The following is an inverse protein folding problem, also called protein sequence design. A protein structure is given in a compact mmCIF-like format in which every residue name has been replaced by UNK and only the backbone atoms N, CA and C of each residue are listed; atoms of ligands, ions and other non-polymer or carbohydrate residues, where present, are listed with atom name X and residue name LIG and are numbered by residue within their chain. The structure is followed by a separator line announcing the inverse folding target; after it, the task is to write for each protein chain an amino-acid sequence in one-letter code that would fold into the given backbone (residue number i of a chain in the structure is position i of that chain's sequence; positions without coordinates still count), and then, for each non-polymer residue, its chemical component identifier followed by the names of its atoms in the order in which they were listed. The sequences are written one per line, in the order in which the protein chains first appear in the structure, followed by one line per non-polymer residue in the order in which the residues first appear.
data_IF_963876683564
#
_entry.id   IF_963876683564
#
_cell.length_a   1.000
_cell.length_b   1.000
_cell.length_c   1.000
_cell.angle_alpha   90.00
_cell.angle_beta   90.00
_cell.angle_gamma   90.00
#
_symmetry.space_group_name_H-M   'P 1'
#
loop_
_entity.id
_entity.type
_entity.pdbx_description
1 polymer ?
#
# COMPACT_ATOMS: atom_id res chain seq x y z
N UNK A 1 9.29 93.12 -15.39
CA UNK A 1 10.04 93.96 -14.06
C UNK A 1 9.18 93.02 -12.63
N UNK A 2 10.10 92.79 -12.10
CA UNK A 2 9.68 91.76 -10.68
C UNK A 2 9.61 90.49 -10.54
N UNK A 3 9.99 89.41 -10.57
CA UNK A 3 10.70 88.81 -9.53
C UNK A 3 9.98 87.57 -8.60
N UNK A 4 10.56 86.56 -8.62
CA UNK A 4 10.60 85.92 -7.48
C UNK A 4 8.82 84.88 -6.75
N UNK A 5 8.63 83.74 -6.92
CA UNK A 5 9.25 83.03 -5.46
C UNK A 5 8.55 81.90 -5.68
N UNK A 6 10.17 80.78 -5.05
CA UNK A 6 9.78 79.41 -5.09
C UNK A 6 8.85 78.87 -4.18
N UNK A 7 8.09 77.70 -4.58
CA UNK A 7 7.44 77.35 -3.41
C UNK A 7 7.17 75.56 -3.75
N UNK A 8 8.09 74.90 -3.18
CA UNK A 8 8.38 73.23 -3.14
C UNK A 8 6.66 72.72 -2.30
N UNK A 9 6.14 71.94 -2.99
CA UNK A 9 5.29 71.20 -2.69
C UNK A 9 6.01 69.62 -2.66
N UNK A 10 5.54 69.03 -1.63
CA UNK A 10 6.00 67.75 -1.06
C UNK A 10 4.95 67.17 -1.77
N UNK A 11 4.96 66.06 -2.44
CA UNK A 11 4.30 65.17 -2.91
C UNK A 11 4.31 63.83 -1.58
N UNK A 12 3.57 63.76 -1.13
CA UNK A 12 2.62 62.62 -0.17
C UNK A 12 2.41 61.69 -1.23
N UNK A 13 2.51 60.82 -1.76
CA UNK A 13 1.85 59.78 -2.21
C UNK A 13 0.96 59.07 -1.51
N UNK A 14 -0.11 59.11 -1.81
CA UNK A 14 -1.71 57.81 -1.77
C UNK A 14 -1.02 57.13 -2.62
N UNK A 15 -0.98 55.81 -1.65
CA UNK A 15 -0.71 54.45 -2.19
C UNK A 15 -2.31 54.27 -2.62
N UNK A 16 -2.95 53.61 -3.65
CA UNK A 16 -4.43 52.98 -3.49
C UNK A 16 -4.38 51.72 -2.64
N UNK A 17 -5.20 51.49 -1.46
CA UNK A 17 -5.24 50.12 -0.67
C UNK A 17 -6.19 49.29 -2.17
N UNK A 18 -5.61 48.49 -2.74
CA UNK A 18 -6.17 47.22 -3.12
C UNK A 18 -6.29 46.61 -2.13
N UNK A 19 -7.77 46.65 -2.25
CA UNK A 19 -8.76 45.68 -1.34
C UNK A 19 -8.61 44.34 -2.09
N UNK A 20 -8.20 43.41 -2.35
CA UNK A 20 -8.34 42.06 -3.05
C UNK A 20 -8.77 41.69 -1.95
N UNK A 21 -9.97 40.54 -2.64
CA UNK A 21 -10.30 39.50 -1.67
C UNK A 21 -9.95 38.48 -1.21
N UNK A 22 -9.39 38.63 -0.14
CA UNK A 22 -9.20 37.69 0.43
C UNK A 22 -10.46 36.79 1.45
N UNK A 23 -11.08 35.86 1.07
CA UNK A 23 -12.05 35.53 1.45
C UNK A 23 -12.64 34.30 0.74
N UNK A 24 -11.37 32.84 0.57
CA UNK A 24 -12.25 31.25 0.34
C UNK A 24 -11.11 30.51 0.83
N UNK A 25 -10.59 30.46 1.84
CA UNK A 25 -9.88 29.11 2.81
C UNK A 25 -9.82 29.95 3.99
N UNK A 26 -11.00 29.88 4.41
CA UNK A 26 -10.99 29.78 6.01
C UNK A 26 -10.61 28.12 6.77
N UNK A 27 -9.40 28.36 7.13
CA UNK A 27 -8.75 27.31 7.61
C UNK A 27 -9.61 27.15 9.05
N UNK A 28 -10.33 26.81 9.48
CA UNK A 28 -10.64 26.39 10.73
C UNK A 28 -9.32 26.14 11.71
N UNK A 29 -9.39 27.64 12.32
CA UNK A 29 -8.18 27.76 13.45
C UNK A 29 -8.23 26.32 14.30
N UNK A 30 -7.92 25.56 14.15
CA UNK A 30 -6.99 24.49 14.74
C UNK A 30 -5.60 25.20 15.52
N UNK A 31 -5.48 25.62 16.83
CA UNK A 31 -4.39 25.94 17.74
C UNK A 31 -2.72 25.25 16.39
N UNK A 32 -2.39 26.70 16.12
CA UNK A 32 -1.00 25.95 15.63
C UNK A 32 0.15 25.89 16.95
N UNK A 33 0.08 24.48 17.15
CA UNK A 33 0.99 23.57 17.72
C UNK A 33 2.61 24.23 16.47
N UNK A 34 3.68 24.43 16.78
CA UNK A 34 4.79 24.99 15.64
C UNK A 34 5.41 23.64 15.66
N UNK A 35 4.55 23.13 14.29
CA UNK A 35 5.65 22.08 13.36
C UNK A 35 7.13 22.79 13.75
N UNK A 36 7.74 21.79 14.97
CA UNK A 36 9.61 21.95 14.36
C UNK A 36 8.93 21.51 12.61
N UNK A 37 9.52 21.89 11.57
CA UNK A 37 9.77 21.49 10.20
C UNK A 37 10.85 20.33 10.40
N UNK A 38 10.71 19.15 10.36
CA UNK A 38 11.67 17.93 9.84
C UNK A 38 11.50 18.32 8.73
N UNK A 39 12.40 18.47 7.67
CA UNK A 39 12.31 18.27 6.06
C UNK A 39 11.84 17.11 6.13
N UNK A 40 10.87 16.97 5.36
CA UNK A 40 9.99 15.57 5.42
C UNK A 40 10.69 15.00 3.88
N UNK A 41 11.17 14.10 3.59
CA UNK A 41 11.80 13.45 2.47
C UNK A 41 11.19 13.11 1.62
N UNK A 42 11.10 12.86 0.28
CA UNK A 42 10.04 12.48 -0.80
C UNK A 42 10.61 11.39 -1.49
N UNK A 43 9.75 10.86 -1.88
CA UNK A 43 9.33 9.18 -2.41
C UNK A 43 8.70 9.37 -4.14
N UNK A 44 9.22 8.42 -4.88
CA UNK A 44 8.03 8.47 -6.18
C UNK A 44 6.97 6.90 -5.16
N UNK A 45 6.05 7.30 -5.95
CA UNK A 45 5.05 5.77 -6.36
C UNK A 45 4.37 5.98 -7.24
N UNK A 46 3.54 4.61 -7.07
CA UNK A 46 2.74 4.30 -9.00
C UNK A 46 1.35 3.79 -7.84
N UNK A 47 -0.24 4.57 -8.74
CA UNK A 47 -1.29 4.32 -8.27
C UNK A 47 -1.98 3.31 -9.46
N UNK A 48 -2.68 2.38 -9.60
CA UNK A 48 -3.21 2.12 -10.43
C UNK A 48 -4.82 2.55 -10.68
N UNK A 49 -4.84 3.57 -11.29
CA UNK A 49 -6.25 3.44 -11.84
C UNK A 49 -7.03 2.15 -12.84
N UNK A 50 -7.83 1.78 -12.47
CA UNK A 50 -8.43 0.69 -13.00
C UNK A 50 -9.72 1.23 -13.85
N UNK A 51 -10.34 2.00 -13.77
CA UNK A 51 -11.39 2.67 -14.54
C UNK A 51 -10.75 3.34 -15.61
N UNK A 52 -9.34 4.02 -15.59
CA UNK A 52 -9.45 4.78 -16.88
C UNK A 52 -7.93 4.09 -17.49
N UNK A 53 -8.17 2.68 -17.04
CA UNK A 53 -6.59 2.27 -17.60
C UNK A 53 -5.63 3.00 -17.66
N UNK A 54 -4.77 3.10 -16.70
CA UNK A 54 -3.70 4.08 -15.85
C UNK A 54 -3.00 3.57 -14.79
N UNK A 55 -1.48 3.88 -15.41
CA UNK A 55 -0.71 3.80 -14.00
C UNK A 55 -0.28 5.59 -13.84
N UNK A 56 -0.66 6.08 -12.75
CA UNK A 56 -0.33 7.63 -12.24
C UNK A 56 1.04 7.24 -11.40
N UNK A 57 1.95 8.16 -11.52
CA UNK A 57 3.24 8.29 -11.18
C UNK A 57 3.41 9.38 -10.21
N UNK A 58 2.95 9.22 -8.85
CA UNK A 58 3.63 10.61 -8.14
C UNK A 58 4.64 10.85 -7.46
N UNK A 59 5.23 12.39 -7.29
CA UNK A 59 6.36 12.20 -6.24
C UNK A 59 5.88 12.53 -4.72
N UNK A 60 6.23 12.75 -3.77
CA UNK A 60 5.97 13.40 -2.76
C UNK A 60 6.93 13.66 -1.92
N UNK A 61 6.45 15.24 -1.43
CA UNK A 61 7.92 15.60 -0.63
C UNK A 61 7.05 17.01 0.18
N UNK A 62 7.66 17.05 1.41
CA UNK A 62 7.33 18.39 2.14
C UNK A 62 5.67 18.13 2.54
N UNK A 63 4.90 16.93 2.59
CA UNK A 63 3.60 17.27 2.53
C UNK A 63 2.63 17.81 1.29
N UNK A 64 3.76 17.63 0.06
CA UNK A 64 2.70 18.03 -1.05
C UNK A 64 2.72 16.71 -2.10
N UNK A 65 1.92 16.43 -2.57
CA UNK A 65 1.51 15.29 -3.59
C UNK A 65 1.32 15.80 -4.75
N UNK A 66 2.40 15.10 -5.83
CA UNK A 66 2.76 15.57 -7.09
C UNK A 66 2.80 15.01 -8.15
N UNK A 67 1.53 14.86 -9.31
CA UNK A 67 1.37 14.14 -10.20
C UNK A 67 2.77 14.41 -10.87
N UNK A 68 3.38 12.87 -11.10
CA UNK A 68 4.51 13.17 -12.67
C UNK A 68 4.41 12.67 -13.72
N UNK A 69 3.21 11.99 -13.97
CA UNK A 69 3.20 11.55 -15.36
C UNK A 69 1.48 10.43 -14.97
N UNK A 70 1.29 10.19 -16.43
CA UNK A 70 -0.16 8.76 -16.13
C UNK A 70 0.69 7.97 -17.45
N UNK A 71 0.47 7.17 -17.66
CA UNK A 71 0.47 5.71 -18.23
C UNK A 71 -0.30 4.99 -18.70
N UNK A 72 -1.01 5.08 -19.64
CA UNK A 72 -2.17 3.97 -20.71
C UNK A 72 -1.57 2.38 -20.37
N UNK A 73 -2.45 1.97 -19.93
CA UNK A 73 -1.96 0.29 -19.83
C UNK A 73 -2.33 -0.09 -20.90
N UNK A 74 -1.64 -1.37 -21.41
CA UNK A 74 -1.85 -1.93 -22.92
C UNK A 74 -3.21 -3.24 -22.84
N UNK A 75 -3.54 -3.45 -21.38
CA UNK A 75 -4.91 -3.78 -21.38
C UNK A 75 -5.54 -3.70 -19.78
N UNK A 76 -6.63 -3.89 -19.70
CA UNK A 76 -6.98 -3.53 -18.21
C UNK A 76 -6.41 -4.08 -17.33
N UNK A 77 -5.92 -3.21 -16.23
CA UNK A 77 -4.75 -3.61 -15.19
C UNK A 77 -5.34 -3.87 -13.89
N UNK A 78 -4.45 -4.77 -13.32
CA UNK A 78 -5.21 -5.52 -12.07
C UNK A 78 -4.22 -5.09 -10.99
N UNK A 79 -3.23 -4.95 -11.31
CA UNK A 79 -2.13 -5.08 -9.98
C UNK A 79 -0.59 -4.37 -10.43
N UNK A 80 -0.67 -4.18 -9.55
CA UNK A 80 1.24 -3.56 -9.69
C UNK A 80 2.06 -4.03 -8.16
N UNK A 81 3.36 -3.86 -9.18
CA UNK A 81 4.58 -4.62 -8.41
C UNK A 81 5.43 -3.87 -8.64
N UNK A 82 6.48 -3.12 -7.55
CA UNK A 82 7.63 -2.68 -7.60
C UNK A 82 9.06 -3.35 -7.11
N UNK A 83 10.13 -3.66 -7.68
CA UNK A 83 11.32 -4.28 -7.40
C UNK A 83 11.75 -3.44 -6.33
N UNK A 84 12.46 -4.55 -5.34
CA UNK A 84 13.22 -4.23 -4.34
C UNK A 84 14.34 -3.06 -4.72
N UNK A 85 15.22 -3.09 -6.14
CA UNK A 85 15.78 -2.38 -6.45
C UNK A 85 15.07 -1.03 -7.08
N UNK A 86 14.26 -0.91 -6.86
CA UNK A 86 13.58 0.62 -7.42
C UNK A 86 13.70 0.22 -8.75
N UNK A 87 14.63 -0.38 -9.85
CA UNK A 87 14.70 -0.16 -11.46
C UNK A 87 13.31 -0.99 -12.30
N UNK A 88 12.60 -1.68 -11.49
CA UNK A 88 11.35 -1.97 -12.52
C UNK A 88 9.98 -2.37 -12.01
N UNK A 89 8.82 -2.26 -12.47
CA UNK A 89 7.58 -2.19 -11.83
C UNK A 89 6.94 -3.17 -12.94
N UNK A 90 6.42 -3.91 -12.52
CA UNK A 90 5.63 -4.92 -13.08
C UNK A 90 4.24 -4.64 -12.76
N UNK A 91 3.28 -4.81 -14.19
CA UNK A 91 1.79 -4.55 -14.77
C UNK A 91 1.28 -6.05 -14.61
N UNK A 92 0.20 -6.48 -13.78
CA UNK A 92 -0.40 -7.50 -14.07
C UNK A 92 -2.28 -6.68 -14.73
N UNK A 93 -2.69 -7.39 -15.57
CA UNK A 93 -3.54 -6.93 -16.42
C UNK A 93 -4.26 -8.54 -16.82
N UNK A 94 -5.18 -8.12 -17.76
CA UNK A 94 -6.19 -9.57 -18.30
C UNK A 94 -5.59 -9.97 -19.39
N UNK A 95 -4.69 -9.56 -19.69
CA UNK A 95 -3.54 -9.76 -21.25
C UNK A 95 -2.11 -10.18 -20.66
N UNK A 96 -2.03 -10.27 -19.50
CA UNK A 96 -0.67 -10.48 -18.71
C UNK A 96 0.27 -9.75 -18.33
N UNK A 97 1.41 -10.00 -17.81
CA UNK A 97 2.54 -9.18 -17.09
C UNK A 97 2.66 -8.34 -17.71
N UNK A 98 3.23 -7.08 -17.78
CA UNK A 98 4.53 -6.50 -18.43
C UNK A 98 5.27 -5.77 -17.20
N UNK A 99 6.34 -5.63 -17.77
CA UNK A 99 7.77 -4.54 -17.28
C UNK A 99 7.53 -3.74 -17.65
N UNK A 100 7.83 -2.77 -17.06
CA UNK A 100 8.30 -1.04 -16.97
C UNK A 100 10.02 -0.52 -16.47
N UNK A 101 10.62 -0.15 -16.76
CA UNK A 101 12.11 0.55 -16.46
C UNK A 101 11.44 1.80 -15.48
N UNK A 102 11.80 2.02 -14.21
CA UNK A 102 11.70 3.09 -13.63
C UNK A 102 12.50 4.35 -13.63
N UNK A 103 12.71 5.20 -14.11
CA UNK A 103 13.70 6.34 -13.77
C UNK A 103 13.17 7.89 -13.51
N UNK A 104 13.48 7.96 -11.93
CA UNK A 104 13.43 9.11 -11.76
C UNK A 104 11.24 9.29 -11.43
N UNK A 105 10.87 8.01 -11.25
CA UNK A 105 9.35 8.26 -11.11
C UNK A 105 8.66 8.34 -12.64
N UNK A 106 9.30 8.07 -13.50
CA UNK A 106 8.64 7.79 -15.03
C UNK A 106 8.84 6.52 -15.57
N UNK A 107 8.00 6.05 -16.16
CA UNK A 107 8.04 4.69 -16.39
C UNK A 107 8.23 4.22 -18.07
N UNK A 108 9.18 3.62 -18.48
CA UNK A 108 9.58 3.03 -19.58
C UNK A 108 9.06 1.96 -19.88
N UNK A 109 8.17 1.45 -20.69
CA UNK A 109 7.76 -0.10 -21.35
C UNK A 109 9.20 -0.94 -21.58
N UNK A 110 9.14 -2.02 -20.90
CA UNK A 110 10.32 -2.74 -21.57
C UNK A 110 9.75 -4.16 -22.44
N UNK A 111 10.88 -4.93 -22.63
CA UNK A 111 10.22 -6.18 -23.48
C UNK A 111 9.45 -5.65 -25.10
N UNK A 112 10.02 -5.16 -25.46
CA UNK A 112 9.23 -4.30 -26.59
C UNK A 112 7.97 -3.94 -26.46
N UNK A 113 7.30 -4.11 -25.37
CA UNK A 113 5.67 -3.92 -25.15
C UNK A 113 5.04 -5.41 -25.18
N UNK A 114 6.39 -6.15 -24.99
CA UNK A 114 5.19 -7.71 -25.23
C UNK A 114 5.20 -7.98 -23.43
N UNK A 115 4.05 -8.94 -23.38
CA UNK A 115 4.29 -10.03 -21.79
C UNK A 115 5.61 -10.84 -21.84
N UNK A 116 5.55 -10.57 -20.50
CA UNK A 116 6.63 -11.83 -19.85
C UNK A 116 5.92 -12.80 -19.53
N UNK A 117 4.63 -12.68 -19.29
CA UNK A 117 3.84 -14.11 -18.93
C UNK A 117 2.65 -13.87 -19.16
N UNK A 118 1.68 -14.74 -19.95
CA UNK A 118 0.05 -15.10 -20.52
C UNK A 118 -0.98 -14.91 -19.26
N UNK A 119 -0.32 -14.91 -18.06
CA UNK A 119 -1.32 -15.29 -16.98
C UNK A 119 -1.91 -14.31 -16.54
N UNK A 120 -2.75 -13.84 -15.90
CA UNK A 120 -3.96 -12.72 -15.38
C UNK A 120 -3.47 -13.02 -13.87
N UNK A 121 -2.31 -12.09 -13.02
CA UNK A 121 -1.82 -12.20 -12.39
C UNK A 121 -2.61 -11.21 -11.35
N UNK A 122 -4.00 -12.04 -10.20
CA UNK A 122 -4.56 -11.19 -9.86
C UNK A 122 -3.52 -10.08 -8.11
N UNK A 123 -2.75 -10.68 -7.65
CA UNK A 123 -1.21 -9.97 -6.91
C UNK A 123 -0.08 -10.65 -7.28
N UNK A 124 1.02 -10.04 -7.25
CA UNK A 124 2.26 -10.02 -7.16
C UNK A 124 3.39 -9.33 -6.50
N UNK A 125 4.15 -9.77 -6.50
CA UNK A 125 5.72 -9.43 -5.17
C UNK A 125 7.02 -9.83 -5.80
N UNK A 126 7.71 -8.90 -5.89
CA UNK A 126 8.94 -9.36 -6.42
C UNK A 126 9.79 -9.73 -5.37
N UNK A 127 10.62 -10.61 -5.26
CA UNK A 127 11.08 -11.35 -4.12
C UNK A 127 12.64 -10.10 -3.81
N UNK A 128 12.86 -10.28 -2.37
CA UNK A 128 13.70 -8.90 -1.78
C UNK A 128 14.99 -9.29 -2.81
N UNK A 129 15.66 -10.03 -3.12
CA UNK A 129 17.25 -10.21 -3.76
C UNK A 129 16.95 -9.92 -5.36
N UNK A 130 15.06 -9.68 -5.81
CA UNK A 130 15.13 -9.35 -7.73
C UNK A 130 15.14 -10.44 -7.91
N UNK A 131 15.41 -11.50 -8.03
CA UNK A 131 15.48 -12.84 -8.53
C UNK A 131 14.54 -13.13 -9.14
N UNK A 132 13.36 -13.24 -8.42
CA UNK A 132 12.13 -14.04 -8.87
C UNK A 132 10.74 -12.75 -8.72
N UNK A 133 9.86 -12.69 -9.24
CA UNK A 133 8.71 -12.45 -9.53
C UNK A 133 7.20 -13.51 -9.31
N UNK A 134 7.06 -13.86 -7.71
CA UNK A 134 6.04 -13.95 -7.76
C UNK A 134 4.55 -13.43 -7.72
N UNK A 135 3.68 -14.80 -8.93
CA UNK A 135 2.06 -14.01 -8.65
C UNK A 135 1.40 -15.17 -8.40
N UNK A 136 -0.12 -14.54 -7.85
CA UNK A 136 -1.10 -15.62 -8.42
C UNK A 136 -1.80 -15.52 -9.02
N UNK A 137 -2.12 -16.39 -10.14
CA UNK A 137 -3.28 -16.49 -11.11
C UNK A 137 -4.86 -15.91 -10.66
N UNK A 138 -5.79 -15.44 -11.06
CA UNK A 138 -6.84 -14.72 -11.03
C UNK A 138 -7.70 -15.98 -11.12
N UNK A 139 -8.59 -15.85 -10.00
CA UNK A 139 -10.12 -16.81 -9.97
C UNK A 139 -9.17 -18.34 -10.09
N UNK A 140 -8.05 -18.41 -9.65
CA UNK A 140 -6.94 -20.00 -9.84
C UNK A 140 -6.58 -20.07 -8.20
N UNK A 141 -6.37 -21.36 -8.02
CA UNK A 141 -5.54 -21.64 -6.76
C UNK A 141 -4.23 -21.86 -7.06
N UNK A 142 -3.51 -20.86 -8.26
CA UNK A 142 -2.53 -21.03 -8.49
C UNK A 142 -1.68 -19.94 -7.93
N UNK A 143 0.00 -20.52 -7.65
CA UNK A 143 0.68 -19.43 -7.49
C UNK A 143 2.09 -20.24 -8.03
N UNK A 144 2.45 -18.77 -9.21
CA UNK A 144 3.76 -19.12 -10.03
C UNK A 144 5.28 -18.30 -9.63
N UNK A 145 6.14 -18.68 -9.87
CA UNK A 145 7.27 -18.01 -9.79
C UNK A 145 8.07 -17.70 -10.89
N UNK A 146 8.01 -16.25 -11.31
CA UNK A 146 8.90 -16.15 -12.81
C UNK A 146 10.38 -15.79 -12.25
N UNK A 147 11.70 -16.49 -12.84
CA UNK A 147 12.62 -16.20 -12.76
C UNK A 147 13.23 -15.14 -13.58
N UNK A 148 13.92 -14.10 -12.89
CA UNK A 148 14.59 -12.67 -13.52
C UNK A 148 15.21 -12.30 -13.12
N UNK A 149 15.72 -11.36 -14.71
CA UNK A 149 17.29 -11.03 -14.62
C UNK A 149 17.54 -9.58 -13.94
N UNK A 150 18.57 -9.71 -12.89
CA UNK A 150 18.33 -8.28 -11.98
C UNK A 150 18.81 -7.44 -12.28
N UNK A 151 18.93 -7.13 -13.70
CA UNK A 151 19.75 -5.85 -14.80
C UNK A 151 19.20 -5.77 -15.82
N UNK A 152 17.51 -6.63 -16.28
CA UNK A 152 17.16 -6.39 -17.28
C UNK A 152 15.27 -6.06 -16.78
N UNK A 153 15.02 -7.12 -15.15
CA UNK A 153 13.84 -7.25 -15.29
C UNK A 153 12.84 -7.85 -15.56
N UNK A 154 13.47 -9.01 -17.02
CA UNK A 154 12.95 -9.94 -17.60
C UNK A 154 13.75 -11.14 -17.74
N UNK A 155 12.46 -12.28 -17.12
CA UNK A 155 12.50 -13.57 -17.70
C UNK A 155 13.53 -14.18 -17.81
N UNK A 156 14.33 -14.81 -17.05
CA UNK A 156 15.77 -15.42 -17.67
C UNK A 156 15.37 -16.85 -17.41
N UNK A 157 13.90 -17.93 -17.39
CA UNK A 157 13.65 -19.26 -17.35
C UNK A 157 11.97 -19.70 -17.38
N UNK A 158 11.62 -20.48 -17.56
CA UNK A 158 10.16 -21.04 -17.00
C UNK A 158 9.43 -20.59 -16.06
N UNK A 159 8.51 -20.56 -15.79
CA UNK A 159 7.56 -20.30 -14.48
C UNK A 159 7.69 -21.78 -13.95
N UNK A 160 7.67 -21.50 -12.40
CA UNK A 160 7.94 -22.82 -11.75
C UNK A 160 6.67 -22.10 -11.19
N UNK A 161 6.08 -23.81 -10.44
CA UNK A 161 5.35 -23.66 -9.57
C UNK A 161 4.98 -24.65 -8.17
N UNK A 162 4.43 -24.98 -7.14
CA UNK A 162 4.41 -25.22 -5.89
C UNK A 162 3.89 -26.63 -6.52
N UNK A 163 4.84 -28.28 -6.13
CA UNK A 163 4.16 -29.51 -7.00
C UNK A 163 2.66 -29.78 -6.41
N UNK A 164 2.51 -29.44 -5.23
CA UNK A 164 0.90 -29.53 -4.55
C UNK A 164 0.91 -28.73 -3.22
N UNK A 165 -0.76 -28.91 -3.20
CA UNK A 165 -1.24 -28.99 -1.50
C UNK A 165 -2.05 -27.46 -0.93
N UNK A 166 -1.70 -26.62 -1.91
CA UNK A 166 -2.73 -25.59 -2.20
C UNK A 166 -4.31 -26.06 -1.89
N UNK A 167 -4.74 -25.33 -0.91
CA UNK A 167 -6.48 -25.24 -1.01
C UNK A 167 -6.96 -24.76 -1.96
N UNK A 168 -8.12 -25.63 -2.67
CA UNK A 168 -8.94 -25.31 -3.90
C UNK A 168 -9.83 -23.82 -3.63
N UNK A 169 -9.07 -22.99 -3.78
CA UNK A 169 -9.89 -21.38 -3.00
C UNK A 169 -9.18 -20.64 -3.79
N UNK A 170 -10.03 -19.32 -4.59
CA UNK A 170 -9.08 -18.43 -4.91
C UNK A 170 -8.46 -17.85 -4.21
N UNK A 171 -7.17 -17.15 -4.52
CA UNK A 171 -5.93 -16.47 -3.75
C UNK A 171 -6.71 -14.78 -3.73
N UNK A 172 -6.62 -14.33 -2.58
CA UNK A 172 -6.70 -13.16 -2.46
C UNK A 172 -6.05 -11.93 -2.42
N UNK A 173 -4.46 -12.56 -1.70
CA UNK A 173 -3.14 -11.70 -1.17
C UNK A 173 -2.06 -12.67 -1.36
N UNK A 174 -1.37 -12.32 -1.73
CA UNK A 174 0.55 -13.31 -1.52
C UNK A 174 1.25 -12.06 -0.50
N UNK A 175 2.41 -12.50 0.17
CA UNK A 175 3.12 -11.95 0.73
C UNK A 175 4.92 -12.84 0.46
N UNK A 176 5.73 -12.22 -0.16
CA UNK A 176 7.21 -12.73 0.22
C UNK A 176 7.51 -12.28 1.53
N UNK A 177 8.11 -13.04 2.56
CA UNK A 177 8.85 -12.68 3.43
C UNK A 177 10.46 -11.86 2.92
N UNK A 178 10.40 -10.87 4.22
CA UNK A 178 11.59 -10.08 3.84
C UNK A 178 13.00 -10.71 3.74
N UNK A 179 13.20 -11.74 4.28
CA UNK A 179 14.29 -12.28 3.51
C UNK A 179 14.77 -13.42 2.50
N UNK A 180 12.88 -13.31 2.04
CA UNK A 180 12.73 -14.13 0.66
C UNK A 180 12.33 -15.48 0.92
N UNK A 181 12.55 -16.17 2.23
CA UNK A 181 12.54 -17.66 2.53
C UNK A 181 11.19 -18.23 2.30
N UNK A 182 10.27 -17.48 2.72
CA UNK A 182 8.79 -18.17 2.35
C UNK A 182 7.64 -17.19 1.51
N UNK A 183 6.91 -17.49 1.08
CA UNK A 183 5.59 -17.28 0.53
C UNK A 183 4.31 -17.29 0.98
N UNK A 184 3.80 -16.24 1.31
CA UNK A 184 2.59 -16.94 2.33
C UNK A 184 1.60 -16.07 1.02
N UNK A 185 0.84 -16.86 1.40
CA UNK A 185 -1.22 -16.81 0.80
C UNK A 185 -2.40 -16.84 1.29
N UNK A 186 -2.61 -15.72 1.21
CA UNK A 186 -4.70 -15.36 1.72
C UNK A 186 -5.23 -16.40 0.49
N UNK A 187 -6.49 -17.23 0.95
CA UNK A 187 -7.17 -17.69 0.32
C UNK A 187 -7.97 -17.86 0.38
N UNK A 188 -8.96 -16.75 0.81
CA UNK A 188 -10.43 -16.79 1.42
C UNK A 188 -10.82 -18.07 2.23
N UNK A 189 -11.49 -18.16 2.32
CA UNK A 189 -12.03 -19.77 3.40
C UNK A 189 -11.40 -20.78 3.01
N UNK A 190 -10.23 -21.14 2.65
CA UNK A 190 -9.48 -21.73 2.40
C UNK A 190 -8.01 -21.46 3.73
N UNK A 191 -8.35 -20.28 4.07
CA UNK A 191 -7.25 -19.74 4.82
C UNK A 191 -6.36 -19.09 4.53
N UNK A 192 -4.59 -19.95 5.20
CA UNK A 192 -3.43 -19.30 4.99
C UNK A 192 -2.16 -19.81 4.72
N UNK A 193 -1.97 -20.26 3.14
CA UNK A 193 -0.78 -21.01 3.00
C UNK A 193 0.50 -20.48 3.20
N UNK A 194 1.66 -20.87 3.68
CA UNK A 194 2.93 -20.71 3.95
C UNK A 194 3.73 -21.62 2.98
N UNK A 195 4.63 -21.23 2.33
CA UNK A 195 5.41 -22.09 0.92
C UNK A 195 6.90 -21.47 1.70
N UNK A 196 7.95 -22.35 2.11
CA UNK A 196 9.23 -22.26 2.04
C UNK A 196 9.56 -22.17 1.15
N UNK A 197 10.68 -20.83 0.63
CA UNK A 197 11.37 -20.67 -0.73
C UNK A 197 12.30 -20.58 -0.58
N UNK A 198 13.26 -21.38 -1.82
CA UNK A 198 14.63 -21.44 -2.27
C UNK A 198 15.35 -20.44 -3.28
N UNK A 199 15.53 -19.61 -3.25
CA UNK A 199 15.68 -18.78 -4.18
C UNK A 199 16.94 -19.36 -5.63
N UNK A 200 17.68 -19.87 -5.20
CA UNK A 200 18.93 -20.79 -5.97
C UNK A 200 18.40 -22.14 -6.33
N UNK A 201 17.01 -22.76 -6.08
CA UNK A 201 16.67 -23.53 -6.66
C UNK A 201 15.96 -23.66 -7.72
N UNK A 202 16.28 -24.69 -8.59
CA UNK A 202 15.61 -24.81 -10.30
C UNK A 202 14.06 -24.55 -9.95
N UNK A 203 13.23 -25.03 -9.33
CA UNK A 203 12.12 -25.13 -8.42
C UNK A 203 12.53 -24.52 -7.48
N UNK A 204 11.91 -23.12 -6.63
CA UNK A 204 11.89 -22.64 -5.43
C UNK A 204 11.20 -22.67 -4.45
N UNK A 205 9.89 -23.43 -5.00
CA UNK A 205 8.79 -23.91 -4.04
C UNK A 205 9.09 -25.00 -2.97
N UNK A 206 8.88 -25.08 -1.86
CA UNK A 206 8.94 -25.81 -0.66
C UNK A 206 7.82 -26.68 -0.69
N UNK A 207 7.44 -27.47 0.44
CA UNK A 207 6.04 -27.88 0.80
C UNK A 207 5.66 -27.09 0.96
N UNK A 208 3.84 -27.05 0.64
CA UNK A 208 2.71 -26.18 0.99
C UNK A 208 2.52 -26.46 2.74
N UNK A 209 2.53 -25.59 3.32
CA UNK A 209 1.62 -26.28 4.80
C UNK A 209 0.84 -24.63 4.85
N UNK A 210 -1.09 -24.91 5.22
CA UNK A 210 -2.20 -23.92 5.42
C UNK A 210 -2.34 -23.71 7.02
N UNK A 211 -2.74 -22.59 7.29
CA UNK A 211 -3.39 -22.15 9.05
C UNK A 211 -4.49 -21.89 8.37
N UNK A 212 -5.41 -22.79 8.83
CA UNK A 212 -7.29 -22.70 8.80
C UNK A 212 -7.48 -21.49 9.43
N UNK A 213 -8.81 -20.88 8.69
CA UNK A 213 -9.26 -19.73 9.22
C UNK A 213 -9.81 -19.32 10.46
N UNK A 214 -9.97 -18.67 11.57
CA UNK A 214 -10.82 -18.76 12.92
C UNK A 214 -11.63 -19.23 12.94
N UNK A 215 -12.58 -18.89 12.06
CA UNK A 215 -14.20 -19.86 12.07
C UNK A 215 -14.15 -20.05 10.74
N UNK A 216 -14.86 -21.09 10.65
CA UNK A 216 -15.37 -22.16 9.23
C UNK A 216 -16.37 -21.39 8.59
N UNK A 217 -16.88 -19.73 8.93
CA UNK A 217 -17.63 -18.99 8.20
C UNK A 217 -16.80 -17.45 8.05
N UNK A 218 -15.19 -18.00 8.39
CA UNK A 218 -14.03 -16.87 7.78
C UNK A 218 -13.65 -17.12 6.66
N UNK A 219 -12.94 -15.95 6.09
CA UNK A 219 -11.98 -15.91 5.02
C UNK A 219 -10.77 -14.99 5.29
N UNK A 220 -9.39 -15.29 4.95
CA UNK A 220 -8.83 -15.05 5.25
C UNK A 220 -8.47 -13.98 3.98
N UNK A 221 -8.04 -12.38 4.07
CA UNK A 221 -8.06 -11.74 2.80
C UNK A 221 -7.02 -10.98 1.99
N UNK A 222 -6.58 -10.50 3.69
CA UNK A 222 -4.67 -9.96 3.24
C UNK A 222 -4.01 -10.67 4.47
N UNK A 223 -2.27 -10.18 4.16
CA UNK A 223 -1.41 -11.27 4.73
C UNK A 223 -0.22 -10.30 4.49
N UNK A 224 0.43 -10.52 5.42
CA UNK A 224 1.68 -9.68 5.40
C UNK A 224 2.64 -9.97 6.62
N UNK A 225 3.80 -9.80 6.15
CA UNK A 225 5.38 -10.34 7.69
C UNK A 225 5.71 -9.09 8.07
N UNK A 226 6.23 -9.05 9.21
CA UNK A 226 6.76 -7.90 9.65
C UNK A 226 7.78 -7.89 9.26
N UNK A 227 8.85 -6.61 9.07
CA UNK A 227 10.07 -6.40 8.35
C UNK A 227 11.32 -6.86 9.18
N UNK A 228 11.29 -7.11 10.09
CA UNK A 228 12.06 -8.11 11.37
C UNK A 228 11.99 -9.75 11.18
N UNK A 229 11.29 -9.75 10.51
CA UNK A 229 10.50 -11.47 10.15
C UNK A 229 10.13 -11.74 11.82
N UNK A 230 9.23 -10.97 13.10
CA UNK A 230 9.10 -11.83 14.29
C UNK A 230 7.67 -11.68 14.19
N UNK A 231 7.24 -11.54 13.33
CA UNK A 231 5.85 -11.38 13.34
C UNK A 231 5.07 -11.51 11.93
N UNK A 232 3.77 -12.67 12.24
CA UNK A 232 3.02 -12.81 10.44
C UNK A 232 1.54 -11.94 10.87
N UNK A 233 1.28 -11.51 10.40
CA UNK A 233 0.08 -10.98 10.39
C UNK A 233 -1.44 -11.45 9.00
N UNK A 234 -2.14 -11.70 9.54
CA UNK A 234 -3.08 -12.47 8.54
C UNK A 234 -4.37 -11.55 8.85
N UNK A 235 -5.47 -10.90 8.09
CA UNK A 235 -6.33 -10.47 7.91
C UNK A 235 -8.11 -11.20 7.51
N UNK A 236 -8.77 -11.43 8.64
CA UNK A 236 -9.58 -12.68 7.99
C UNK A 236 -11.01 -11.85 8.34
N UNK A 237 -12.40 -12.16 7.71
CA UNK A 237 -13.23 -11.71 8.22
C UNK A 237 -14.10 -12.70 8.90
N UNK A 238 -14.79 -12.22 10.24
CA UNK A 238 -15.86 -13.16 11.05
C UNK A 238 -14.16 -13.70 12.22
N UNK A 239 -13.18 -13.29 12.40
CA UNK A 239 -12.48 -13.62 13.21
C UNK A 239 -12.43 -13.16 14.78
N UNK A 240 -13.42 -12.32 14.90
CA UNK A 240 -13.93 -11.86 16.50
C UNK A 240 -15.14 -12.22 16.73
N UNK A 241 -15.48 -12.51 17.74
CA UNK A 241 -16.76 -13.47 18.51
C UNK A 241 -17.77 -12.31 18.40
N UNK A 242 -17.91 -10.84 18.09
CA UNK A 242 -18.58 -9.89 18.22
C UNK A 242 -19.55 -10.21 16.65
N UNK A 243 -20.24 -10.81 16.52
CA UNK A 243 -21.33 -10.85 15.46
C UNK A 243 -20.29 -10.57 13.97
N UNK A 244 -19.77 -11.01 13.45
CA UNK A 244 -18.78 -11.28 11.90
C UNK A 244 -18.16 -9.61 12.04
N UNK A 245 -17.52 -9.56 12.62
CA UNK A 245 -16.34 -8.42 12.75
C UNK A 245 -14.88 -9.13 11.84
N UNK A 246 -14.47 -8.01 11.35
CA UNK A 246 -13.13 -8.53 10.79
C UNK A 246 -12.03 -8.58 11.91
N UNK A 247 -10.75 -9.13 11.73
CA UNK A 247 -9.63 -9.53 12.97
C UNK A 247 -8.55 -9.54 12.16
N UNK A 248 -7.84 -9.19 12.94
CA UNK A 248 -6.22 -9.12 12.62
C UNK A 248 -5.69 -10.47 13.15
N UNK A 249 -5.19 -11.57 12.68
CA UNK A 249 -4.86 -12.87 13.63
C UNK A 249 -2.75 -12.20 13.69
N UNK A 250 -2.35 -12.47 14.63
CA UNK A 250 -0.93 -12.54 14.86
C UNK A 250 -0.47 -14.01 15.19
N UNK A 251 0.85 -14.15 14.48
CA UNK A 251 1.42 -15.30 15.29
C UNK A 251 2.94 -15.28 14.72
N UNK A 252 3.52 -15.67 15.43
CA UNK A 252 4.83 -14.94 16.11
C UNK A 252 5.51 -15.97 14.25
N UNK A 253 6.24 -15.59 13.63
CA UNK A 253 7.15 -15.98 12.60
C UNK A 253 8.09 -17.28 13.09
N UNK A 254 9.30 -16.97 14.01
CA UNK A 254 9.94 -18.45 13.93
C UNK A 254 9.37 -19.72 14.22
N UNK A 255 7.74 -19.64 14.62
CA UNK A 255 7.07 -21.09 14.85
C UNK A 255 5.80 -20.99 13.84
N UNK A 256 5.05 -20.04 13.91
CA UNK A 256 4.19 -20.34 12.83
C UNK A 256 2.60 -20.39 14.37
N UNK A 257 3.11 -20.12 15.65
CA UNK A 257 2.59 -19.90 16.26
C UNK A 257 1.45 -18.82 16.72
N UNK A 258 0.07 -18.34 17.09
CA UNK A 258 -0.94 -17.67 16.90
C UNK A 258 -0.48 -16.86 18.45
N UNK A 259 -0.81 -15.42 18.40
CA UNK A 259 -0.25 -15.03 19.69
C UNK A 259 -1.70 -15.22 20.82
N UNK A 260 -0.97 -15.18 21.85
CA UNK A 260 -2.11 -14.57 23.56
C UNK A 260 -3.10 -13.32 22.94
N UNK A 261 -4.04 -13.44 23.12
CA UNK A 261 -4.93 -11.96 22.54
C UNK A 261 -4.86 -11.97 21.31
N UNK A 262 -4.43 -12.72 20.58
CA UNK A 262 -5.11 -12.55 18.97
C UNK A 262 -6.47 -13.61 18.59
N UNK A 263 -7.14 -13.28 17.75
CA UNK A 263 -7.25 -12.15 17.00
C UNK A 263 -7.87 -10.52 17.36
N UNK A 264 -7.11 -10.14 17.16
CA UNK A 264 -7.49 -8.64 17.06
C UNK A 264 -8.33 -7.67 16.45
N UNK A 265 -9.87 -7.30 17.01
CA UNK A 265 -10.85 -6.30 16.27
C UNK A 265 -9.89 -5.24 15.51
N UNK A 266 -10.39 -5.27 13.81
CA UNK A 266 -9.94 -4.12 13.34
C UNK A 266 -11.08 -3.10 13.24
N UNK A 267 -12.36 -3.27 13.92
CA UNK A 267 -13.59 -2.00 13.71
C UNK A 267 -14.14 -2.19 12.42
N UNK A 268 -13.12 -2.87 11.43
CA UNK A 268 -14.18 -3.07 10.22
C UNK A 268 -14.75 -4.35 9.68
N UNK A 269 -15.40 -4.63 8.73
CA UNK A 269 -15.61 -6.50 8.39
C UNK A 269 -15.00 -6.97 7.39
N UNK A 270 -13.73 -6.39 6.68
CA UNK A 270 -13.30 -7.03 5.51
C UNK A 270 -11.86 -6.38 5.57
N UNK A 271 -10.57 -6.75 6.56
CA UNK A 271 -9.36 -6.45 6.67
C UNK A 271 -8.92 -6.90 4.68
N UNK A 272 -8.68 -5.85 4.08
CA UNK A 272 -8.40 -6.01 2.93
C UNK A 272 -6.64 -5.79 2.71
N UNK A 273 -6.44 -5.12 3.65
CA UNK A 273 -4.45 -4.55 3.48
C UNK A 273 -4.12 -4.61 4.67
N UNK A 274 -2.74 -4.83 4.80
CA UNK A 274 -2.34 -4.95 6.27
C UNK A 274 -0.82 -4.58 5.82
N UNK A 275 -0.86 -3.21 6.49
CA UNK A 275 0.96 -2.69 6.26
C UNK A 275 1.69 -2.86 7.98
N UNK A 276 2.19 -3.76 8.10
CA UNK A 276 3.57 -3.75 8.81
C UNK A 276 4.45 -2.35 8.78
N UNK A 277 4.68 -1.35 9.69
CA UNK A 277 5.56 -0.04 9.15
C UNK A 277 7.08 -0.67 8.84
N UNK A 278 7.75 0.04 8.47
CA UNK A 278 9.37 -0.21 8.10
C UNK A 278 9.94 0.02 9.52
N UNK A 279 9.65 0.47 10.61
CA UNK A 279 10.47 0.60 11.67
C UNK A 279 9.91 -0.54 12.80
N UNK A 280 9.02 -0.96 12.30
CA UNK A 280 8.31 -2.64 12.45
C UNK A 280 7.97 -2.23 14.22
N UNK A 281 7.67 -0.94 14.52
CA UNK A 281 7.04 -0.46 16.01
C UNK A 281 5.45 -0.62 15.93
N UNK A 282 4.84 -0.21 14.41
CA UNK A 282 3.49 -0.37 14.45
C UNK A 282 3.18 -1.59 13.15
N UNK A 283 1.39 -1.65 13.21
CA UNK A 283 0.50 -2.27 12.06
C UNK A 283 -0.52 -1.62 11.81
N UNK A 284 -0.69 -1.30 10.52
CA UNK A 284 -2.00 -0.86 10.12
C UNK A 284 -3.04 -1.24 9.49
N UNK A 285 -4.09 -1.43 9.55
CA UNK A 285 -5.22 -2.90 8.85
C UNK A 285 -6.22 -1.42 8.25
N UNK A 286 -6.27 -1.93 6.84
CA UNK A 286 -7.17 -1.19 6.13
C UNK A 286 -8.39 -1.97 6.14
N UNK A 287 -9.77 -1.41 6.80
CA UNK A 287 -10.79 -2.14 6.39
C UNK A 287 -11.55 -1.29 5.57
N UNK A 288 -11.94 -2.81 4.33
CA UNK A 288 -12.72 -1.73 2.65
C UNK A 288 -14.02 -1.05 3.49
N UNK A 289 -14.66 -1.83 4.57
CA UNK A 289 -15.74 -1.50 4.90
C UNK A 289 -16.09 -1.62 6.53
N UNK A 290 -17.28 -0.78 6.97
CA UNK A 290 -17.74 -0.91 8.37
C UNK A 290 -18.75 -1.87 8.65
N UNK A 291 -19.93 -2.43 9.64
CA UNK A 291 -21.37 -2.48 9.50
C UNK A 291 -21.97 -2.02 9.47
N UNK A 292 -21.97 -0.41 9.08
CA UNK A 292 -22.89 0.80 8.93
C UNK A 292 -22.21 1.45 7.76
N UNK A 293 -21.34 0.89 7.04
CA UNK A 293 -20.85 2.13 6.09
C UNK A 293 -20.08 1.36 4.91
N UNK A 294 -19.90 1.87 3.64
CA UNK A 294 -19.06 1.65 2.84
C UNK A 294 -17.79 2.34 2.65
N UNK A 295 -17.58 3.37 3.83
CA UNK A 295 -16.09 4.17 4.07
C UNK A 295 -15.46 3.37 4.73
N UNK A 296 -14.29 2.98 4.37
CA UNK A 296 -13.07 1.91 4.88
C UNK A 296 -12.83 2.94 6.55
N UNK A 297 -12.23 2.03 6.75
CA UNK A 297 -11.38 2.80 8.45
C UNK A 297 -9.98 1.99 8.35
N UNK A 298 -9.03 2.48 9.05
CA UNK A 298 -7.41 2.22 8.85
C UNK A 298 -7.56 1.99 10.57
N UNK A 299 -7.15 0.84 11.31
CA UNK A 299 -7.06 0.45 12.20
C UNK A 299 -5.17 0.41 12.58
N UNK A 300 -4.76 1.13 13.67
CA UNK A 300 -3.42 0.94 14.32
C UNK A 300 -3.33 0.69 15.15
N UNK A 301 -2.08 -0.45 15.07
CA UNK A 301 -1.67 -1.22 16.80
C UNK A 301 -0.47 -0.75 16.86
N UNK A 302 0.53 -0.55 18.31
CA UNK A 302 1.43 -0.67 18.63
C UNK A 302 1.95 -2.12 18.55
N UNK A 303 3.05 -2.15 18.49
CA UNK A 303 3.33 -3.50 18.71
C UNK A 303 5.04 -3.67 20.10
N UNK A 304 4.28 -4.26 20.95
CA UNK A 304 5.24 -4.33 21.97
C UNK A 304 5.94 -6.16 22.20
N UNK A 305 6.98 -5.76 22.66
CA UNK A 305 7.83 -6.76 22.92
C UNK A 305 8.87 -7.11 23.91
N UNK A 306 8.74 -7.66 24.74
CA UNK A 306 9.29 -8.36 26.04
C UNK A 306 10.10 -9.90 25.89
N UNK A 307 11.21 -10.05 26.05
CA UNK A 307 11.70 -11.72 25.53
C UNK A 307 11.38 -12.63 24.55
N UNK A 308 11.16 -12.14 23.54
CA UNK A 308 10.66 -12.62 22.57
C UNK A 308 8.95 -13.11 22.67
N UNK A 309 8.22 -12.23 23.48
CA UNK A 309 6.83 -12.17 23.53
C UNK A 309 6.74 -11.24 23.36
N UNK A 310 5.65 -11.08 22.30
CA UNK A 310 4.95 -9.52 21.71
C UNK A 310 3.54 -9.58 21.91
N UNK A 311 3.08 -8.05 22.20
CA UNK A 311 1.28 -8.07 21.97
C UNK A 311 1.29 -6.63 21.43
N UNK A 312 0.15 -6.73 20.58
CA UNK A 312 -0.70 -5.50 20.10
C UNK A 312 -1.62 -5.21 20.58
N UNK A 313 -1.30 -3.31 20.56
CA UNK A 313 -2.39 -2.84 21.81
C UNK A 313 -2.69 -1.80 20.44
N UNK A 314 -4.72 -1.59 19.93
CA UNK A 314 -4.97 -0.76 19.45
C UNK A 314 -4.64 0.69 19.93
N UNK A 315 -4.60 1.30 19.01
CA UNK A 315 -4.30 2.86 19.10
C UNK A 315 -5.40 3.64 19.53
N UNK A 316 -6.88 3.20 19.92
CA UNK A 316 -8.02 3.75 20.25
C UNK A 316 -8.36 4.60 19.48
N UNK A 317 -7.96 5.02 18.33
CA UNK A 317 -8.04 5.63 17.02
C UNK A 317 -8.31 5.15 15.62
N UNK A 318 -9.76 4.86 15.44
CA UNK A 318 -9.49 4.66 13.74
C UNK A 318 -9.55 5.69 13.08
N UNK A 319 -8.80 5.67 12.02
CA UNK A 319 -8.22 6.56 10.99
C UNK A 319 -8.99 6.45 10.00
N UNK A 320 -9.54 7.88 9.45
CA UNK A 320 -11.14 7.50 8.45
C UNK A 320 -10.31 7.01 6.83
N UNK A 321 -10.43 6.40 6.20
CA UNK A 321 -10.33 6.56 4.92
C UNK A 321 -11.24 6.84 3.70
N UNK A 322 -10.76 6.13 2.68
CA UNK A 322 -12.04 6.75 1.74
C UNK A 322 -13.33 5.31 1.20
N UNK A 323 -13.88 5.57 0.10
CA UNK A 323 -14.90 4.31 -0.07
C UNK A 323 -14.29 3.32 -0.46
N UNK A 324 -14.65 2.06 0.09
CA UNK A 324 -13.92 0.56 -0.24
C UNK A 324 -12.39 0.63 0.08
N UNK A 325 -11.72 1.31 0.95
CA UNK A 325 -9.93 1.06 0.89
C UNK A 325 -9.66 -0.60 0.70
N UNK A 326 -8.67 -0.58 -0.14
CA UNK A 326 -8.17 -1.54 -0.64
C UNK A 326 -6.75 -1.77 -0.35
N UNK A 327 -5.76 -0.88 -0.50
CA UNK A 327 -4.35 -1.05 -0.49
C UNK A 327 -3.64 0.11 0.51
N UNK A 328 -2.69 -0.03 1.32
CA UNK A 328 -2.04 0.41 1.83
C UNK A 328 -0.39 0.66 1.18
N UNK A 329 0.23 1.07 1.46
CA UNK A 329 1.60 1.46 1.14
C UNK A 329 2.08 2.81 1.81
N UNK A 330 3.82 2.56 2.46
CA UNK A 330 4.47 3.50 3.13
C UNK A 330 5.20 4.29 1.85
N UNK A 331 5.90 5.13 2.21
CA UNK A 331 6.82 5.57 1.33
C UNK A 331 8.31 5.25 1.91
N UNK A 332 9.40 5.39 0.89
CA UNK A 332 10.59 5.05 0.72
C UNK A 332 11.27 6.28 2.30
N UNK A 333 11.11 7.29 2.73
CA UNK A 333 11.12 8.05 3.93
C UNK A 333 10.38 7.39 5.02
N UNK A 334 9.28 6.45 4.77
CA UNK A 334 8.94 6.10 6.22
C UNK A 334 8.34 7.32 7.39
N UNK A 335 7.55 7.92 6.43
CA UNK A 335 6.94 9.62 6.91
C UNK A 335 5.50 9.64 6.04
N UNK A 336 5.30 8.69 5.02
CA UNK A 336 4.22 8.81 4.65
C UNK A 336 3.56 7.22 4.54
N UNK A 337 2.12 7.39 5.28
CA UNK A 337 1.62 6.21 4.74
C UNK A 337 0.48 6.29 3.51
N UNK A 338 0.06 5.45 2.79
CA UNK A 338 -1.02 6.16 1.44
C UNK A 338 -1.93 5.01 1.76
N UNK A 339 -3.37 5.20 1.25
CA UNK A 339 -4.17 4.79 1.23
C UNK A 339 -5.25 5.11 -0.53
N UNK A 340 -5.13 3.89 -0.91
CA UNK A 340 -6.18 3.63 -2.12
C UNK A 340 -7.69 3.44 -1.75
N UNK A 341 -8.50 4.16 -2.62
CA UNK A 341 -9.81 3.42 -2.32
C UNK A 341 -10.85 3.13 -3.77
N UNK A 342 -11.62 2.26 -3.73
CA UNK A 342 -12.31 2.26 -5.04
C UNK A 342 -13.55 2.90 -4.67
N UNK A 343 -14.02 3.69 -5.23
CA UNK A 343 -15.58 4.55 -5.58
C UNK A 343 -14.91 6.48 -4.98
N UNK A 344 -15.96 7.12 -4.44
CA UNK A 344 -16.29 8.05 -3.43
C UNK A 344 -15.20 10.04 -4.84
N UNK A 345 -15.04 10.68 -4.38
CA UNK A 345 -14.49 11.54 -4.93
C UNK A 345 -13.01 11.73 -4.30
N UNK A 346 -12.37 11.10 -3.79
CA UNK A 346 -11.22 11.05 -3.61
C UNK A 346 -10.33 9.55 -3.19
N UNK A 347 -9.75 8.84 -3.93
CA UNK A 347 -9.80 7.54 -4.66
C UNK A 347 -7.93 7.34 -4.17
N UNK A 348 -7.08 8.56 -3.65
CA UNK A 348 -6.34 8.73 -2.91
C UNK A 348 -5.79 9.40 -1.42
N UNK A 349 -5.89 9.04 -0.37
CA UNK A 349 -5.40 9.11 0.85
C UNK A 349 -3.34 9.46 1.14
N UNK A 350 -2.83 10.62 1.83
CA UNK A 350 -2.01 10.74 2.07
C UNK A 350 -2.03 11.15 3.72
N UNK A 351 -1.11 10.31 4.37
CA UNK A 351 -1.21 10.68 6.16
C UNK A 351 0.16 10.86 6.14
N UNK A 352 0.64 11.42 7.55
CA UNK A 352 1.89 11.73 7.92
C UNK A 352 1.83 10.81 9.24
N UNK A 353 2.83 10.37 9.82
CA UNK A 353 2.91 10.11 11.45
C UNK A 353 2.80 11.91 12.50
N UNK A 354 1.74 11.14 12.95
CA UNK A 354 1.53 12.18 13.73
C UNK A 354 2.66 12.46 15.35
N UNK A 355 3.65 14.05 14.99
CA UNK A 355 4.20 14.47 15.64
C UNK A 355 4.19 13.88 17.26
N UNK A 356 3.26 13.76 17.73
CA UNK A 356 3.12 14.48 19.42
C UNK A 356 2.21 12.86 19.52
N UNK A 357 1.87 12.03 18.92
CA UNK A 357 1.19 10.79 19.29
C UNK A 357 1.98 9.47 18.48
N UNK A 358 2.83 8.99 18.81
CA UNK A 358 3.53 8.02 18.15
C UNK A 358 2.72 6.85 17.74
N UNK A 359 3.32 6.67 15.92
CA UNK A 359 2.17 5.70 15.29
C UNK A 359 0.72 6.34 14.67
N UNK A 360 0.46 7.26 15.61
CA UNK A 360 -1.20 7.93 15.04
C UNK A 360 -0.82 8.58 13.76
N UNK A 361 -1.92 8.41 12.65
CA UNK A 361 -1.77 9.13 11.46
C UNK A 361 -2.60 10.31 11.22
N UNK A 362 -2.33 10.95 10.65
CA UNK A 362 -2.40 12.67 10.27
C UNK A 362 -3.18 12.56 8.88
N UNK A 363 -4.27 12.65 8.81
CA UNK A 363 -4.38 12.83 7.19
C UNK A 363 -4.48 14.32 6.47
N UNK A 364 -3.47 14.42 5.66
CA UNK A 364 -2.70 15.67 4.92
C UNK A 364 -2.92 15.91 3.72
N UNK A 365 -3.11 14.99 2.87
CA UNK A 365 -3.86 14.77 1.16
C UNK A 365 -5.15 14.31 0.92
N UNK A 366 -5.48 14.57 0.09
CA UNK A 366 -6.66 13.87 -0.36
C UNK A 366 -6.61 13.77 -2.40
N UNK A 367 -6.31 13.46 -2.91
CA UNK A 367 -6.50 13.30 -4.39
C UNK A 367 -7.16 11.97 -5.14
N UNK A 368 -7.67 12.74 -6.45
CA UNK A 368 -8.28 12.19 -7.36
C UNK A 368 -7.46 11.36 -8.52
N UNK A 369 -7.04 9.84 -8.46
CA UNK A 369 -6.27 9.63 -9.38
C UNK A 369 -6.78 9.51 -11.16
N UNK A 370 -8.24 9.18 -11.38
CA UNK A 370 -8.71 9.29 -12.30
C UNK A 370 -10.55 10.42 -12.01
N UNK A 371 -10.96 10.34 -13.16
CA UNK A 371 -12.83 10.83 -13.40
C UNK A 371 -13.46 10.23 -12.61
N UNK A 372 -14.63 10.88 -11.72
CA UNK A 372 -15.89 10.40 -11.25
C UNK A 372 -16.14 9.24 -11.41
N UNK A 373 -16.68 8.13 -10.82
CA UNK A 373 -16.20 7.89 -10.06
C UNK A 373 -14.89 7.18 -9.91
N UNK A 374 -14.47 7.65 -8.88
CA UNK A 374 -12.41 7.20 -8.83
C UNK A 374 -12.53 5.51 -8.42
N UNK A 375 -11.47 5.01 -9.40
CA UNK A 375 -11.18 3.80 -8.60
C UNK A 375 -9.53 3.61 -9.10
N UNK A 376 -8.89 3.80 -7.60
CA UNK A 376 -8.02 3.22 -7.39
C UNK A 376 -7.64 1.93 -6.69
N UNK A 377 -6.83 0.77 -7.77
CA UNK A 377 -6.97 -0.50 -7.20
C UNK A 377 -5.73 -1.25 -6.61
N UNK A 378 -4.57 -0.20 -6.89
CA UNK A 378 -3.48 -0.91 -6.66
C UNK A 378 -2.50 0.33 -6.01
N UNK A 379 -1.61 0.21 -5.15
CA UNK A 379 -0.51 1.12 -4.71
C UNK A 379 0.61 0.32 -4.77
N UNK A 380 2.12 1.54 -5.42
CA UNK A 380 3.32 0.15 -4.98
C UNK A 380 3.96 1.54 -5.04
N UNK A 381 4.43 1.48 -3.38
CA UNK A 381 5.76 2.43 -3.83
C UNK A 381 7.19 2.27 -3.66
N UNK A 382 8.56 3.30 -4.25
CA UNK A 382 9.37 2.70 -4.56
C UNK A 382 10.10 2.65 -2.96
N UNK A 383 11.28 1.60 -2.72
CA UNK A 383 11.64 1.24 -1.81
C UNK A 383 12.69 1.89 -1.21
#
# INVERSE_FOLDING_TARGET
MKMRRWMVWLLTGLLPLMNGCAGFWDAESSSSSSLTTTTLSSGYFFVLNIETNQIISYYVASGTLTKVASYTTPTTPITLAVAPNNSFLYLGTVGGIYVYSISSGKLTIANSGGVISSDEAYTMQVTPNNAWLIEAVSGTANVMAIPLSTSTGLPTGSEQSPSSGLPSSAIQQLAVSPNGDYVFVAMGSGGTAYIPFTSGNSNPFGSVTTISTYSTSGAALSVAVDPDERLLYIGETAATSSSNSGGLRVFKFSSFSELSGSPYATGGLAPYSILPEAGGSYVYVANRQTASSTTGLIEGYTITSSSSTYALSSMASNFTAGIHTVALAEDSSDQFVFAVNIGGSYDLNAYVFDSTNAGYLDKVIQSSTGSDPVEAGAIAAIH
#
